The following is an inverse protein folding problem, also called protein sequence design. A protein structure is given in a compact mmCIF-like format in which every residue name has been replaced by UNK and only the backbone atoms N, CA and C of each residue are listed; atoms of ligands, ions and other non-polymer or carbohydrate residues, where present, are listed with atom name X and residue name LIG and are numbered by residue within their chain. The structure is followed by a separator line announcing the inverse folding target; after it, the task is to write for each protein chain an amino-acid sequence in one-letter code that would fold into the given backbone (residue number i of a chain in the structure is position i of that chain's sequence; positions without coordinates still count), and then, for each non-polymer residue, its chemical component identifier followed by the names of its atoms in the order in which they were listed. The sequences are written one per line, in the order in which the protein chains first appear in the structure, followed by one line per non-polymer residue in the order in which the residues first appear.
data_IF_368168103436
#
_entry.id   IF_368168103436
#
_cell.length_a   1.000
_cell.length_b   1.000
_cell.length_c   1.000
_cell.angle_alpha   90.00
_cell.angle_beta   90.00
_cell.angle_gamma   90.00
#
_symmetry.space_group_name_H-M   'P 1'
#
loop_
_entity.id
_entity.type
_entity.pdbx_description
1 polymer ?
#
# COMPACT_ATOMS: atom_id res chain seq x y z
N UNK A 1 60.86 17.18 -27.49
CA UNK A 1 60.10 16.27 -26.98
C UNK A 1 59.12 16.26 -26.27
N UNK A 2 58.90 16.41 -24.74
CA UNK A 2 58.25 17.03 -23.97
C UNK A 2 56.70 17.81 -24.49
N UNK A 3 56.86 19.24 -25.21
CA UNK A 3 55.86 19.21 -25.68
C UNK A 3 55.02 18.91 -26.46
N UNK A 4 55.52 17.99 -27.66
CA UNK A 4 54.35 17.19 -28.20
C UNK A 4 54.17 15.74 -27.99
N UNK A 5 54.83 15.06 -26.70
CA UNK A 5 54.23 14.48 -25.62
C UNK A 5 53.15 14.55 -24.59
N UNK A 6 53.27 16.39 -24.21
CA UNK A 6 51.98 16.79 -23.22
C UNK A 6 51.02 17.03 -24.67
N UNK A 7 50.82 17.41 -25.26
CA UNK A 7 49.52 17.59 -26.40
C UNK A 7 49.04 16.56 -26.72
N UNK A 8 50.09 15.66 -27.10
CA UNK A 8 49.25 13.85 -27.40
C UNK A 8 48.39 13.61 -26.09
N UNK A 9 49.25 13.89 -25.23
CA UNK A 9 48.36 13.26 -23.60
C UNK A 9 47.51 14.03 -23.27
N UNK A 10 47.12 15.48 -23.21
CA UNK A 10 45.89 16.31 -23.77
C UNK A 10 44.89 15.46 -24.84
N UNK A 11 45.13 15.48 -26.07
CA UNK A 11 44.36 14.79 -26.59
C UNK A 11 43.54 13.50 -26.19
N UNK A 12 44.03 12.92 -26.17
CA UNK A 12 43.98 11.12 -25.32
C UNK A 12 42.79 11.71 -24.07
N UNK A 13 43.48 12.71 -23.12
CA UNK A 13 42.71 12.75 -22.02
C UNK A 13 41.37 13.36 -22.66
N UNK A 14 41.62 14.20 -23.32
CA UNK A 14 40.44 14.93 -23.74
C UNK A 14 38.84 14.17 -24.48
N UNK A 15 39.51 13.35 -25.63
CA UNK A 15 38.65 12.28 -26.12
C UNK A 15 38.18 11.36 -24.87
N UNK A 16 39.40 10.92 -24.05
CA UNK A 16 38.92 10.02 -22.90
C UNK A 16 37.22 10.50 -21.84
N UNK A 17 37.36 11.38 -22.20
CA UNK A 17 36.90 12.69 -20.85
C UNK A 17 35.27 12.39 -21.81
N UNK A 18 35.53 13.37 -23.55
CA UNK A 18 34.22 13.00 -24.55
C UNK A 18 33.54 11.56 -24.48
N UNK A 19 33.95 10.40 -24.60
CA UNK A 19 33.84 9.04 -24.30
C UNK A 19 33.22 8.47 -23.47
N UNK A 20 33.71 9.38 -21.95
CA UNK A 20 33.26 8.98 -20.98
C UNK A 20 31.87 9.32 -20.68
N UNK A 21 31.68 10.53 -21.22
CA UNK A 21 30.51 11.52 -20.88
C UNK A 21 29.13 11.34 -21.92
N UNK A 22 29.45 11.07 -23.05
CA UNK A 22 28.38 10.35 -24.14
C UNK A 22 28.06 8.92 -23.41
N UNK A 23 29.10 8.48 -22.92
CA UNK A 23 28.43 7.08 -22.47
C UNK A 23 27.55 7.20 -21.06
N UNK A 24 27.87 8.43 -20.09
CA UNK A 24 27.17 8.88 -18.70
C UNK A 24 26.07 9.46 -19.43
N UNK A 25 25.69 10.07 -20.23
CA UNK A 25 24.37 10.27 -21.04
C UNK A 25 24.11 9.43 -21.71
N UNK A 26 24.47 8.56 -22.26
CA UNK A 26 23.26 7.10 -22.73
C UNK A 26 23.26 6.10 -21.33
N UNK A 27 23.51 6.47 -20.52
CA UNK A 27 23.78 5.58 -19.11
C UNK A 27 22.39 6.04 -18.54
N UNK A 28 22.51 7.11 -18.50
CA UNK A 28 21.49 8.35 -17.63
C UNK A 28 19.92 8.09 -18.75
N UNK A 29 20.41 8.13 -19.83
CA UNK A 29 18.94 8.16 -20.96
C UNK A 29 18.56 6.74 -21.02
N UNK A 30 19.06 5.57 -20.56
CA UNK A 30 18.38 4.11 -20.45
C UNK A 30 18.11 4.24 -19.05
N UNK A 31 18.62 5.15 -17.88
CA UNK A 31 18.04 4.80 -16.78
C UNK A 31 16.47 5.24 -16.71
N UNK A 32 16.46 6.62 -17.04
CA UNK A 32 15.46 6.78 -17.61
C UNK A 32 13.77 6.47 -17.98
N UNK A 33 14.89 5.82 -18.88
CA UNK A 33 13.61 5.28 -19.74
C UNK A 33 12.96 3.59 -19.69
N UNK A 34 13.76 3.30 -18.21
CA UNK A 34 13.76 2.38 -17.35
C UNK A 34 12.77 2.43 -16.13
N UNK A 35 11.93 3.75 -16.05
CA UNK A 35 11.74 4.09 -14.63
C UNK A 35 13.34 4.24 -13.56
N UNK A 36 14.08 3.97 -13.55
CA UNK A 36 15.12 3.82 -12.71
C UNK A 36 15.21 5.68 -12.30
N UNK A 37 15.98 5.47 -11.19
CA UNK A 37 16.43 6.96 -10.33
C UNK A 37 17.54 6.73 -10.06
N UNK A 38 18.18 7.65 -9.16
CA UNK A 38 19.59 7.89 -8.24
C UNK A 38 18.61 8.52 -7.08
N UNK A 39 18.60 7.50 -6.31
CA UNK A 39 18.45 8.48 -4.65
C UNK A 39 19.86 8.70 -4.00
N UNK A 40 19.71 10.31 -3.39
CA UNK A 40 20.80 10.67 -3.15
C UNK A 40 20.47 10.85 -1.92
N UNK A 41 21.14 10.03 -0.75
CA UNK A 41 21.45 9.87 0.63
C UNK A 41 19.86 9.76 1.68
N UNK A 42 19.81 9.13 2.89
CA UNK A 42 19.08 9.08 3.32
C UNK A 42 18.91 10.20 4.43
N UNK A 43 17.74 11.00 4.36
CA UNK A 43 17.87 12.33 6.01
C UNK A 43 18.26 11.36 7.24
N UNK A 44 19.16 11.61 8.03
CA UNK A 44 19.37 11.04 9.43
C UNK A 44 17.70 10.55 10.41
N UNK A 45 17.01 11.38 9.84
CA UNK A 45 15.75 11.08 10.80
C UNK A 45 14.70 9.82 10.16
N UNK A 46 15.22 9.23 8.94
CA UNK A 46 14.66 7.85 8.14
C UNK A 46 14.80 7.14 9.23
N UNK A 47 16.02 6.85 10.07
CA UNK A 47 16.36 5.86 11.05
C UNK A 47 15.74 5.91 12.17
N UNK A 48 15.49 7.56 13.24
CA UNK A 48 14.65 7.78 14.07
C UNK A 48 13.62 6.63 14.65
N UNK A 49 13.89 5.86 15.90
CA UNK A 49 13.12 4.91 16.52
C UNK A 49 12.55 6.08 17.62
N UNK A 50 12.65 7.01 18.13
CA UNK A 50 12.18 8.10 19.27
C UNK A 50 11.24 8.20 19.10
N UNK A 51 9.75 8.17 19.47
CA UNK A 51 8.33 8.63 19.59
C UNK A 51 7.75 7.45 18.88
N UNK A 52 8.66 6.51 18.09
CA UNK A 52 7.40 5.65 17.08
C UNK A 52 6.34 4.89 18.06
N UNK A 53 5.63 4.79 17.23
CA UNK A 53 4.35 4.13 17.92
C UNK A 53 2.67 4.87 17.20
N UNK A 54 1.55 4.29 17.82
CA UNK A 54 1.41 3.63 18.74
C UNK A 54 1.81 1.89 17.57
N UNK A 55 2.13 1.03 18.69
CA UNK A 55 2.26 -0.70 18.25
C UNK A 55 1.12 -1.03 19.01
N UNK A 56 0.62 -1.81 18.41
CA UNK A 56 -1.03 -1.82 19.05
C UNK A 56 -1.31 -3.50 19.10
N UNK A 57 -1.63 -4.21 20.10
CA UNK A 57 -1.62 -5.64 20.36
C UNK A 57 -2.50 -6.31 20.85
N UNK A 58 -3.24 -7.16 20.28
CA UNK A 58 -4.59 -7.97 21.11
C UNK A 58 -3.67 -8.55 22.23
N UNK A 59 -4.44 -8.75 23.40
CA UNK A 59 -4.04 -8.96 25.01
C UNK A 59 -4.73 -11.07 24.76
N UNK A 60 -4.31 -11.77 23.55
CA UNK A 60 -4.97 -13.13 23.45
C UNK A 60 -4.26 -13.97 23.58
N UNK A 61 -4.19 -14.49 24.68
CA UNK A 61 -3.04 -15.82 25.34
C UNK A 61 -4.41 -17.26 24.97
N UNK A 62 -5.40 -16.76 24.28
CA UNK A 62 -6.36 -17.70 23.50
C UNK A 62 -5.47 -18.71 22.48
N UNK A 63 -5.89 -19.63 23.07
CA UNK A 63 -5.14 -21.20 22.06
C UNK A 63 -6.39 -20.84 21.05
N UNK A 64 -5.95 -20.86 19.63
CA UNK A 64 -6.18 -21.10 18.31
C UNK A 64 -6.99 -23.19 18.63
N UNK A 65 -7.43 -22.99 18.64
CA UNK A 65 -8.64 -24.57 19.03
C UNK A 65 -8.42 -25.67 18.00
N UNK A 66 -7.27 -26.11 17.99
CA UNK A 66 -7.08 -27.35 16.86
C UNK A 66 -7.92 -28.45 16.76
N UNK A 67 -8.91 -28.31 16.67
CA UNK A 67 -10.38 -29.05 15.84
C UNK A 67 -10.34 -28.83 14.25
N UNK A 68 -9.51 -28.56 13.62
CA UNK A 68 -9.48 -29.05 11.81
C UNK A 68 -8.72 -30.82 11.55
N UNK A 69 -10.14 -31.73 11.89
CA UNK A 69 -10.27 -32.36 11.04
C UNK A 69 -11.00 -32.55 9.51
N UNK A 70 -9.47 -31.85 8.90
CA UNK A 70 -10.20 -31.52 7.23
C UNK A 70 -9.00 -31.25 6.94
N UNK A 71 -8.49 -31.87 5.51
CA UNK A 71 -6.67 -31.74 4.79
C UNK A 71 -7.10 -30.11 4.31
N UNK A 72 -8.08 -29.36 4.15
CA UNK A 72 -8.54 -28.81 2.83
C UNK A 72 -8.45 -26.71 3.76
N UNK A 73 -8.50 -27.14 5.25
CA UNK A 73 -8.11 -25.37 5.56
C UNK A 73 -7.23 -25.03 6.77
N UNK A 74 -6.40 -24.85 5.94
CA UNK A 74 -4.85 -24.72 6.66
C UNK A 74 -4.80 -23.43 6.13
N UNK A 75 -5.11 -22.59 6.91
CA UNK A 75 -5.03 -20.78 6.79
C UNK A 75 -5.86 -20.02 7.79
N UNK A 76 -6.95 -20.09 7.86
CA UNK A 76 -8.46 -19.92 8.15
C UNK A 76 -8.36 -19.47 9.86
N UNK A 77 -7.90 -17.77 10.13
CA UNK A 77 -8.36 -17.58 11.29
C UNK A 77 -10.34 -18.00 11.37
N UNK A 78 -10.58 -18.81 12.00
CA UNK A 78 -11.77 -19.62 12.49
C UNK A 78 -12.30 -19.11 12.06
N UNK A 79 -12.98 -18.88 11.28
CA UNK A 79 -14.51 -18.46 10.41
C UNK A 79 -15.54 -18.28 11.39
N UNK A 80 -16.04 -17.81 12.61
CA UNK A 80 -16.70 -18.16 13.52
C UNK A 80 -16.64 -18.44 14.76
N UNK A 81 -15.18 -17.86 15.22
CA UNK A 81 -14.48 -17.90 16.51
C UNK A 81 -15.20 -16.11 17.47
N UNK A 82 -16.28 -16.03 17.91
CA UNK A 82 -16.37 -14.62 18.34
C UNK A 82 -15.16 -14.59 19.59
N UNK A 83 -13.72 -14.05 18.89
CA UNK A 83 -12.45 -13.58 19.66
C UNK A 83 -13.21 -11.94 20.48
N UNK A 84 -14.28 -12.21 21.32
CA UNK A 84 -13.96 -11.11 22.14
C UNK A 84 -12.66 -10.57 22.72
N UNK A 85 -11.54 -10.12 22.25
CA UNK A 85 -10.21 -9.20 22.72
C UNK A 85 -11.05 -8.30 23.67
N UNK A 86 -10.89 -8.45 24.95
CA UNK A 86 -11.48 -7.63 25.98
C UNK A 86 -10.06 -6.14 26.08
N UNK A 87 -9.65 -5.98 25.45
CA UNK A 87 -8.48 -5.18 25.20
C UNK A 87 -7.01 -5.19 24.75
N UNK A 88 -6.81 -4.37 24.10
CA UNK A 88 -5.15 -4.54 23.70
C UNK A 88 -3.63 -3.54 24.34
N UNK A 89 -2.82 -4.38 24.31
CA UNK A 89 -1.68 -3.72 24.44
C UNK A 89 -0.92 -2.63 23.91
N UNK A 90 -0.85 -1.49 23.82
CA UNK A 90 0.16 -0.46 23.07
C UNK A 90 0.84 0.30 23.66
N UNK A 91 2.22 0.21 22.53
CA UNK A 91 3.46 0.16 23.20
C UNK A 91 4.13 1.59 22.25
N UNK A 92 4.96 2.38 22.90
CA UNK A 92 5.46 3.62 22.12
C UNK A 92 7.27 3.44 22.45
N UNK A 93 7.54 3.79 21.42
CA UNK A 93 9.21 3.72 22.00
C UNK A 93 9.49 5.43 22.44
N UNK A 94 9.97 5.29 23.50
CA UNK A 94 10.50 6.66 24.00
C UNK A 94 11.97 6.75 24.09
N UNK A 95 12.47 8.57 24.18
CA UNK A 95 13.63 8.75 24.70
C UNK A 95 14.28 8.61 23.20
N UNK A 96 15.76 8.59 23.23
CA UNK A 96 16.72 8.84 22.49
C UNK A 96 17.97 8.42 22.60
N UNK A 97 18.78 8.03 21.72
CA UNK A 97 20.17 7.48 21.86
C UNK A 97 21.25 8.02 23.15
N UNK A 98 20.87 9.68 23.72
CA UNK A 98 21.20 10.10 24.18
C UNK A 98 20.97 9.85 25.87
N UNK A 99 19.64 9.93 26.01
CA UNK A 99 18.80 9.71 27.01
C UNK A 99 18.27 8.18 27.48
N UNK A 100 18.83 7.35 26.82
CA UNK A 100 18.46 6.11 26.37
C UNK A 100 17.16 5.87 25.93
N UNK A 101 16.90 4.51 25.00
CA UNK A 101 15.64 4.17 24.88
C UNK A 101 14.79 3.58 26.26
N UNK A 102 13.21 3.47 26.26
CA UNK A 102 12.55 2.87 27.28
C UNK A 102 11.24 2.42 26.34
N UNK A 103 10.12 1.54 26.67
CA UNK A 103 9.17 1.42 26.33
C UNK A 103 8.23 1.74 27.05
N UNK A 104 6.82 2.83 26.58
CA UNK A 104 5.68 3.38 27.19
C UNK A 104 4.49 2.34 27.10
N UNK A 105 4.60 1.55 27.87
CA UNK A 105 3.13 0.24 27.91
C UNK A 105 1.95 0.92 28.43
N UNK A 106 0.61 0.65 27.75
CA UNK A 106 -0.60 0.79 28.16
C UNK A 106 -1.39 -0.48 27.72
N UNK A 107 -2.17 -0.47 28.54
CA UNK A 107 -3.32 -1.95 28.62
C UNK A 107 -4.39 -1.01 28.75
N UNK A 108 -5.18 -0.99 27.60
CA UNK A 108 -6.23 0.32 27.31
C UNK A 108 -7.84 -1.46 26.87
N UNK A 109 -8.73 -1.65 27.69
CA UNK A 109 -10.06 -2.01 27.03
C UNK A 109 -10.39 -1.59 25.65
N UNK A 110 -10.74 -2.61 24.85
CA UNK A 110 -11.00 -1.97 23.36
C UNK A 110 -12.79 -2.03 23.95
N UNK A 111 -13.13 -1.15 23.68
CA UNK A 111 -14.68 -0.59 23.75
C UNK A 111 -14.97 0.59 22.54
N UNK A 112 -16.26 0.39 22.30
CA UNK A 112 -16.68 1.31 21.00
C UNK A 112 -16.02 3.27 21.01
N UNK A 113 -15.21 3.39 22.13
CA UNK A 113 -14.17 4.44 22.29
C UNK A 113 -13.42 4.27 23.10
N UNK A 114 -11.96 4.76 22.76
CA UNK A 114 -10.83 4.69 23.11
C UNK A 114 -11.03 5.83 24.03
N UNK A 115 -11.06 6.00 25.34
CA UNK A 115 -10.92 6.89 26.53
C UNK A 115 -10.60 7.81 26.27
N UNK A 116 -9.06 8.18 25.82
CA UNK A 116 -8.38 8.57 25.35
C UNK A 116 -7.65 8.37 23.91
N UNK A 117 -7.48 9.36 23.08
CA UNK A 117 -6.76 9.39 21.48
C UNK A 117 -5.27 8.54 21.74
N UNK A 118 -5.12 8.00 20.87
CA UNK A 118 -3.85 7.82 20.26
C UNK A 118 -3.20 8.39 19.55
N UNK A 119 -2.21 9.21 19.80
CA UNK A 119 -0.60 9.88 19.32
C UNK A 119 0.02 8.74 18.00
N UNK A 120 0.30 9.63 16.88
CA UNK A 120 1.12 9.28 16.33
C UNK A 120 2.21 10.08 15.77
N UNK A 121 3.92 10.03 15.72
CA UNK A 121 4.35 10.79 15.77
C UNK A 121 4.89 10.53 14.45
N UNK A 122 5.51 11.96 13.70
CA UNK A 122 5.96 11.80 12.57
C UNK A 122 7.38 12.40 12.50
N UNK A 123 8.20 11.95 12.30
CA UNK A 123 9.98 12.44 13.13
C UNK A 123 10.45 13.81 11.69
N UNK A 124 10.02 13.66 10.70
CA UNK A 124 10.10 14.46 9.70
C UNK A 124 10.34 16.25 9.62
N UNK A 125 8.93 16.02 10.46
CA UNK A 125 8.37 17.77 10.66
C UNK A 125 8.42 17.86 12.49
N UNK A 126 8.49 17.05 13.03
CA UNK A 126 8.27 16.73 14.63
C UNK A 126 6.75 17.23 14.68
N UNK A 127 6.05 16.20 14.08
CA UNK A 127 4.33 16.62 14.15
C UNK A 127 3.70 15.38 14.64
N UNK A 128 2.56 15.33 15.05
CA UNK A 128 2.10 14.45 15.56
C UNK A 128 0.01 14.62 15.05
N UNK A 129 -0.28 12.84 14.84
CA UNK A 129 -1.79 13.45 14.60
C UNK A 129 -2.55 12.74 15.55
N UNK A 130 -3.66 12.19 16.38
CA UNK A 130 -4.38 11.93 16.61
C UNK A 130 -5.20 10.95 15.97
N UNK A 131 -5.42 9.44 15.99
CA UNK A 131 -7.02 8.61 16.36
C UNK A 131 -7.59 7.94 17.27
N UNK A 132 -8.42 7.43 17.47
CA UNK A 132 -9.24 6.61 18.10
C UNK A 132 -9.49 5.00 17.74
N UNK A 133 -8.79 4.24 18.60
CA UNK A 133 -8.74 3.15 18.57
C UNK A 133 -10.44 2.36 18.60
N UNK A 134 -10.69 1.36 17.45
CA UNK A 134 -12.07 0.95 17.66
C UNK A 134 -12.36 -0.63 17.93
N UNK A 135 -13.35 -1.42 18.95
CA UNK A 135 -13.37 -2.86 18.67
C UNK A 135 -12.94 -3.57 17.23
N UNK A 136 -12.34 -5.04 17.30
CA UNK A 136 -12.53 -4.81 16.01
C UNK A 136 -13.90 -5.95 15.37
N UNK A 137 -14.53 -5.85 16.82
CA UNK A 137 -15.53 -6.69 16.89
C UNK A 137 -16.65 -7.17 14.92
N UNK A 138 -16.36 -6.46 14.64
CA UNK A 138 -16.82 -6.49 12.95
C UNK A 138 -16.03 -6.80 11.99
N UNK A 139 -14.83 -6.91 12.03
CA UNK A 139 -13.56 -7.66 10.81
C UNK A 139 -13.75 -8.45 10.70
N UNK A 140 -15.08 -9.29 9.86
CA UNK A 140 -14.58 -10.67 8.47
C UNK A 140 -15.32 -11.14 7.88
N UNK A 141 -17.04 -10.03 7.59
CA UNK A 141 -17.74 -11.43 6.86
C UNK A 141 -18.45 -10.73 6.36
N UNK A 142 -18.57 -9.37 6.18
CA UNK A 142 -19.79 -7.85 5.83
C UNK A 142 -19.22 -6.97 4.87
N UNK A 143 -17.67 -6.73 4.72
CA UNK A 143 -17.61 -5.96 3.73
C UNK A 143 -17.88 -5.61 2.39
N UNK A 144 -18.70 -4.75 1.86
CA UNK A 144 -19.34 -5.09 0.61
C UNK A 144 -17.95 -5.20 -0.62
N UNK A 145 -18.21 -5.97 -1.55
CA UNK A 145 -17.48 -5.54 -2.86
C UNK A 145 -18.54 -4.90 -4.00
N UNK A 146 -19.28 -4.14 -3.94
CA UNK A 146 -19.87 -3.76 -4.61
C UNK A 146 -20.44 -2.52 -4.23
N UNK A 147 -20.33 -1.24 -4.33
CA UNK A 147 -20.16 -0.12 -3.87
C UNK A 147 -21.05 1.29 -5.09
N UNK A 148 -22.30 1.98 -5.30
CA UNK A 148 -22.80 2.79 -5.99
C UNK A 148 -22.96 4.34 -5.25
N UNK A 149 -22.51 4.99 -5.67
CA UNK A 149 -22.25 6.77 -5.22
C UNK A 149 -22.56 7.68 -6.22
N UNK A 150 -22.97 8.87 -6.48
CA UNK A 150 -22.50 9.63 -7.38
C UNK A 150 -21.68 10.57 -6.84
N UNK A 151 -21.23 10.31 -5.81
CA UNK A 151 -19.57 11.04 -5.26
C UNK A 151 -18.71 11.02 -6.04
N UNK A 152 -17.45 11.54 -6.23
CA UNK A 152 -15.89 11.62 -6.64
C UNK A 152 -15.42 10.72 -5.93
N UNK A 153 -14.57 9.87 -6.99
CA UNK A 153 -13.76 8.67 -6.54
C UNK A 153 -12.42 9.33 -7.02
N UNK A 154 -11.46 9.15 -5.69
CA UNK A 154 -9.79 10.01 -6.04
C UNK A 154 -8.96 8.53 -5.70
N UNK A 155 -8.38 7.88 -7.27
CA UNK A 155 -7.80 6.82 -6.49
C UNK A 155 -5.94 6.83 -6.94
N UNK A 156 -5.34 6.04 -5.81
CA UNK A 156 -3.67 5.85 -5.66
C UNK A 156 -3.37 4.75 -5.35
N UNK A 157 -2.13 4.31 -5.47
CA UNK A 157 -1.67 3.12 -5.49
C UNK A 157 0.14 3.56 -5.03
N UNK A 158 0.56 2.29 -4.25
CA UNK A 158 1.85 1.73 -4.04
C UNK A 158 2.62 3.25 -3.18
N UNK A 159 2.37 3.61 -2.61
CA UNK A 159 2.73 4.78 -1.86
C UNK A 159 4.05 4.12 -0.58
N UNK A 160 4.17 3.03 -0.64
CA UNK A 160 5.06 2.29 0.14
C UNK A 160 5.37 2.83 1.14
N UNK A 161 5.00 3.31 2.05
CA UNK A 161 5.45 4.10 3.25
C UNK A 161 5.62 5.57 3.57
N UNK A 162 5.53 5.90 2.67
CA UNK A 162 5.40 7.85 2.02
C UNK A 162 4.36 8.51 2.90
N UNK A 163 4.57 8.42 3.86
CA UNK A 163 2.92 9.58 5.34
C UNK A 163 3.04 10.80 4.33
N UNK A 164 4.29 11.94 4.65
CA UNK A 164 3.90 13.44 3.63
C UNK A 164 3.70 13.40 2.93
N UNK A 165 4.02 12.53 1.36
CA UNK A 165 3.85 12.65 0.09
C UNK A 165 2.42 12.43 -0.18
N UNK A 166 1.68 11.29 0.46
CA UNK A 166 0.00 10.98 0.78
C UNK A 166 -0.15 12.32 1.08
N UNK A 167 0.25 12.76 2.83
CA UNK A 167 -0.96 13.83 3.11
C UNK A 167 -1.12 15.09 2.35
N UNK A 168 0.36 15.51 1.67
CA UNK A 168 0.54 16.62 1.03
C UNK A 168 0.05 16.96 0.41
N UNK A 169 -0.59 15.28 -0.58
CA UNK A 169 -1.33 15.65 -2.21
C UNK A 169 -2.71 15.64 -1.94
N UNK A 170 -3.59 14.76 -0.49
CA UNK A 170 -5.01 14.82 -0.03
C UNK A 170 -5.35 15.94 0.26
N UNK A 171 -3.90 17.03 0.48
CA UNK A 171 -4.34 18.24 1.23
C UNK A 171 -4.17 18.98 0.16
N UNK A 172 -3.38 19.26 -1.10
CA UNK A 172 -3.18 19.41 -2.32
C UNK A 172 -5.06 19.59 -3.33
N UNK A 173 -5.44 18.22 -3.06
CA UNK A 173 -6.59 18.36 -3.83
C UNK A 173 -7.98 18.04 -2.64
N UNK A 174 -8.11 18.96 -1.77
CA UNK A 174 -9.21 19.60 -0.55
C UNK A 174 -10.10 17.92 -0.18
N UNK A 175 -8.67 16.90 -0.42
CA UNK A 175 -9.74 15.31 0.32
C UNK A 175 -9.47 15.47 1.86
N UNK A 176 -8.62 16.50 2.28
CA UNK A 176 -8.39 16.55 3.64
C UNK A 176 -7.78 18.00 3.67
N UNK A 177 -8.43 18.83 4.98
CA UNK A 177 -8.03 19.78 5.62
C UNK A 177 -6.33 19.78 6.18
N UNK A 178 -5.72 20.71 6.59
CA UNK A 178 -4.24 21.58 6.57
C UNK A 178 -4.48 20.81 8.26
N UNK A 179 -5.25 20.32 8.96
CA UNK A 179 -5.60 19.47 10.80
C UNK A 179 -5.62 18.43 10.45
N UNK A 180 -5.57 17.33 9.01
CA UNK A 180 -5.81 16.16 8.48
C UNK A 180 -6.87 15.79 8.90
N UNK A 181 -8.26 16.47 8.93
CA UNK A 181 -9.49 16.22 9.13
C UNK A 181 -10.04 15.79 7.60
N UNK A 182 -10.99 14.69 7.47
CA UNK A 182 -11.81 14.55 6.30
C UNK A 182 -12.47 15.65 5.64
N UNK A 183 -12.31 15.90 4.02
CA UNK A 183 -13.01 17.28 3.60
C UNK A 183 -13.91 16.64 2.36
N UNK A 184 -13.35 15.78 1.95
CA UNK A 184 -13.78 14.83 0.87
C UNK A 184 -15.43 14.89 0.53
N UNK A 185 -16.11 14.98 1.59
CA UNK A 185 -17.26 14.95 1.93
C UNK A 185 -18.01 13.45 1.82
N UNK A 186 -19.03 13.33 0.94
CA UNK A 186 -19.63 11.84 0.31
C UNK A 186 -18.85 11.03 -0.23
N UNK A 187 -17.55 11.77 -0.78
CA UNK A 187 -16.53 10.88 -1.80
C UNK A 187 -15.76 9.83 -1.55
N UNK A 188 -15.34 9.37 -2.33
CA UNK A 188 -14.67 7.78 -2.00
C UNK A 188 -13.05 7.75 -2.38
N UNK A 189 -12.09 8.15 -1.60
CA UNK A 189 -11.19 7.74 -1.75
C UNK A 189 -10.33 6.51 -1.82
N UNK A 190 -9.64 6.01 -3.11
CA UNK A 190 -9.27 4.33 -3.21
C UNK A 190 -7.95 4.34 -3.41
N UNK A 191 -7.29 3.54 -2.41
CA UNK A 191 -5.64 2.97 -2.12
C UNK A 191 -6.03 1.90 -2.60
N UNK A 192 -5.57 1.28 -3.70
CA UNK A 192 -5.14 0.50 -4.24
C UNK A 192 -3.86 -0.31 -4.54
N UNK A 193 -3.42 -0.92 -2.83
CA UNK A 193 -2.51 -1.59 -3.02
C UNK A 193 -0.83 -1.21 -2.40
N UNK A 194 -0.24 -1.87 -1.35
CA UNK A 194 1.53 -1.57 -1.45
C UNK A 194 1.42 0.05 -0.89
N UNK A 195 0.33 0.31 0.20
CA UNK A 195 1.05 1.57 1.09
C UNK A 195 2.21 0.61 2.06
N UNK A 196 2.29 -0.31 2.81
CA UNK A 196 3.63 -0.69 3.26
C UNK A 196 4.81 -1.20 2.38
N UNK A 197 5.83 -1.22 3.16
CA UNK A 197 7.49 -1.32 2.72
C UNK A 197 7.74 -0.30 2.34
N UNK A 198 9.11 -0.78 1.78
CA UNK A 198 10.36 0.54 1.04
C UNK A 198 10.57 1.50 2.13
N UNK A 199 9.69 2.83 2.43
CA UNK A 199 9.86 3.93 3.07
C UNK A 199 9.61 3.49 4.93
N UNK A 200 10.23 5.04 5.48
CA UNK A 200 10.74 4.81 6.49
C UNK A 200 9.19 5.36 7.55
N UNK A 201 8.03 5.29 6.86
CA UNK A 201 7.07 5.84 7.48
C UNK A 201 5.94 5.09 7.66
N UNK A 202 5.54 3.49 7.06
CA UNK A 202 4.68 3.17 7.08
C UNK A 202 3.67 2.98 8.42
N UNK A 203 4.09 2.83 9.80
CA UNK A 203 3.88 3.07 11.28
C UNK A 203 2.32 4.18 10.69
N UNK A 204 3.11 5.59 10.77
CA UNK A 204 3.00 6.55 10.42
C UNK A 204 1.58 6.72 8.94
N UNK A 205 1.63 6.15 7.91
CA UNK A 205 0.72 5.91 6.63
C UNK A 205 -0.44 5.11 6.88
N UNK A 206 -0.11 4.17 7.57
CA UNK A 206 -1.49 3.32 7.89
C UNK A 206 -2.41 3.62 8.91
N UNK A 207 -1.85 4.45 9.77
CA UNK A 207 -2.63 5.04 11.04
C UNK A 207 -3.36 6.24 11.00
N UNK A 208 -2.52 6.76 9.78
CA UNK A 208 -3.58 7.83 9.23
C UNK A 208 -4.27 7.32 8.52
N UNK A 209 -4.28 6.47 7.50
CA UNK A 209 -5.46 5.66 6.79
C UNK A 209 -6.51 5.04 7.63
N UNK A 210 -6.46 4.80 8.41
CA UNK A 210 -7.26 4.29 9.26
C UNK A 210 -7.70 5.64 10.37
N UNK A 211 -7.64 6.12 10.70
CA UNK A 211 -8.20 7.68 10.95
C UNK A 211 -8.96 8.28 9.88
N UNK A 212 -8.66 8.28 8.79
CA UNK A 212 -9.44 8.79 7.33
C UNK A 212 -10.84 7.54 7.11
N UNK A 213 -10.37 6.12 6.94
CA UNK A 213 -11.12 5.56 7.05
C UNK A 213 -12.39 5.63 8.37
N UNK A 214 -12.25 5.79 9.45
CA UNK A 214 -13.72 6.60 9.97
C UNK A 214 -13.97 7.83 10.07
N UNK A 215 -12.87 8.94 9.73
CA UNK A 215 -14.02 10.26 9.55
C UNK A 215 -14.44 9.96 8.41
N UNK A 216 -14.05 9.86 7.12
CA UNK A 216 -14.99 9.36 5.99
C UNK A 216 -16.14 8.64 5.87
N UNK A 217 -16.10 7.77 6.77
CA UNK A 217 -17.62 7.34 7.15
C UNK A 217 -18.40 7.98 7.97
N UNK A 218 -18.07 8.70 8.86
CA UNK A 218 -18.93 9.77 9.43
C UNK A 218 -19.30 10.89 8.29
N UNK A 219 -18.85 11.48 7.79
CA UNK A 219 -19.22 12.03 6.57
C UNK A 219 -19.98 11.45 5.24
N UNK A 220 -20.47 10.29 5.62
CA UNK A 220 -20.92 9.81 4.07
C UNK A 220 -20.27 8.99 3.28
N UNK A 221 -18.96 9.53 3.78
CA UNK A 221 -17.89 8.96 2.72
C UNK A 221 -17.01 7.67 2.44
N UNK A 222 -16.23 6.98 2.18
CA UNK A 222 -15.41 6.06 2.01
C UNK A 222 -13.77 6.19 1.58
N UNK A 223 -12.97 5.11 2.90
CA UNK A 223 -11.87 5.34 2.27
C UNK A 223 -11.95 3.60 2.36
N UNK A 224 -11.37 3.31 0.46
CA UNK A 224 -11.34 1.45 -0.04
C UNK A 224 -10.01 0.97 0.26
N UNK A 225 -9.30 0.22 0.86
CA UNK A 225 -8.33 -0.27 0.94
C UNK A 225 -8.33 -1.60 0.44
N UNK A 226 -8.10 -1.72 -0.86
CA UNK A 226 -7.65 -2.77 -1.68
C UNK A 226 -5.86 -3.30 -1.06
N UNK A 227 -6.00 -4.21 -0.68
CA UNK A 227 -5.01 -5.46 -0.45
C UNK A 227 -4.01 -5.57 -1.97
N UNK A 228 -2.71 -5.15 -1.56
CA UNK A 228 -1.63 -5.31 -2.47
C UNK A 228 -0.83 -6.69 -1.93
N UNK A 229 0.28 -6.97 -2.86
CA UNK A 229 1.21 -7.74 -2.63
C UNK A 229 2.04 -7.59 -1.18
N UNK A 230 2.59 -6.10 -1.22
CA UNK A 230 3.39 -5.80 -0.54
C UNK A 230 2.96 -5.88 1.47
N UNK A 231 1.42 -5.72 1.26
CA UNK A 231 0.70 -6.45 2.59
C UNK A 231 0.54 -7.60 2.70
N UNK A 232 0.05 -8.41 1.72
CA UNK A 232 0.46 -9.59 1.56
C UNK A 232 1.42 -10.25 2.41
N UNK A 233 2.77 -9.77 1.31
CA UNK A 233 4.00 -10.44 2.16
C UNK A 233 4.41 -9.87 3.17
N UNK A 234 3.83 -9.00 4.10
CA UNK A 234 4.05 -8.57 5.50
C UNK A 234 3.38 -9.32 6.33
N UNK A 235 1.81 -9.65 5.92
CA UNK A 235 0.68 -10.57 6.58
C UNK A 235 1.55 -12.08 6.68
N UNK A 236 2.42 -12.54 5.69
CA UNK A 236 3.05 -14.10 5.51
C UNK A 236 4.44 -13.93 6.26
N UNK A 237 4.81 -13.23 6.78
CA UNK A 237 6.40 -12.73 7.37
C UNK A 237 7.48 -12.62 6.43
N UNK A 238 7.43 -12.12 5.42
CA UNK A 238 8.46 -11.65 4.18
C UNK A 238 8.93 -10.21 4.42
N UNK A 239 9.64 -9.62 5.15
CA UNK A 239 9.74 -8.46 5.29
C UNK A 239 10.82 -7.67 4.91
N UNK A 240 11.46 -8.52 3.19
CA UNK A 240 12.31 -8.43 2.83
C UNK A 240 12.66 -6.78 2.16
N UNK A 241 11.45 -6.45 1.85
CA UNK A 241 11.47 -5.08 1.12
C UNK A 241 10.97 -3.76 2.27
N UNK A 242 10.73 -4.38 3.20
CA UNK A 242 10.58 -3.09 4.62
C UNK A 242 12.25 -2.55 4.78
N UNK A 243 11.37 -1.08 5.44
CA UNK A 243 12.84 -0.59 5.46
C UNK A 243 13.31 -1.11 7.09
N UNK A 244 15.00 -0.89 7.03
CA UNK A 244 15.62 -1.83 8.18
C UNK A 244 14.99 -1.78 9.64
N UNK A 245 14.36 0.22 9.30
CA UNK A 245 14.16 0.41 10.85
C UNK A 245 13.06 -0.35 11.55
N UNK A 246 12.51 -1.08 10.88
CA UNK A 246 11.25 -2.09 11.45
C UNK A 246 11.58 -2.88 12.41
N UNK A 247 12.88 -3.76 12.22
CA UNK A 247 13.85 -4.96 12.35
C UNK A 247 14.45 -4.22 14.17
N UNK A 248 14.97 -2.75 14.24
CA UNK A 248 14.94 -2.57 15.94
C UNK A 248 13.77 -2.45 16.85
N UNK A 249 13.26 -1.75 15.83
CA UNK A 249 11.77 -0.95 16.53
C UNK A 249 10.76 -2.43 16.95
N UNK A 250 10.96 -3.55 15.56
CA UNK A 250 10.55 -5.25 16.23
C UNK A 250 10.94 -5.12 17.95
N UNK A 251 12.61 -5.38 18.00
CA UNK A 251 13.32 -5.79 18.99
C UNK A 251 13.07 -5.08 20.43
N UNK A 252 12.78 -3.37 20.09
CA UNK A 252 12.89 -2.47 21.57
C UNK A 252 11.41 -3.39 22.14
N UNK A 253 10.58 -3.24 21.22
CA UNK A 253 9.13 -3.73 21.93
C UNK A 253 9.03 -4.61 22.19
N UNK A 254 9.74 -6.11 22.02
CA UNK A 254 10.16 -7.60 22.74
C UNK A 254 9.19 -8.46 21.83
N UNK A 255 9.65 -7.96 19.90
CA UNK A 255 8.66 -8.52 19.18
C UNK A 255 9.54 -8.82 17.91
N UNK A 256 8.65 -9.68 17.26
CA UNK A 256 10.23 -10.23 15.96
C UNK A 256 9.07 -9.34 14.88
N UNK A 257 9.73 -8.66 14.01
CA UNK A 257 9.01 -8.03 12.93
C UNK A 257 7.76 -8.57 12.27
N UNK A 258 7.82 -9.91 12.32
CA UNK A 258 6.47 -10.93 12.06
C UNK A 258 5.31 -10.95 12.90
N UNK A 259 5.45 -10.35 14.84
CA UNK A 259 4.62 -10.31 15.20
C UNK A 259 3.80 -8.47 14.62
N UNK A 260 4.76 -7.66 14.09
CA UNK A 260 4.12 -6.13 14.20
C UNK A 260 2.95 -6.02 12.81
N UNK A 261 2.86 -7.51 12.23
CA UNK A 261 1.77 -7.72 11.22
C UNK A 261 0.78 -9.27 11.40
N UNK A 262 1.32 -9.50 12.83
CA UNK A 262 0.82 -10.96 13.47
C UNK A 262 -1.35 -11.15 13.37
N UNK A 263 -1.88 -11.98 13.97
CA UNK A 263 -3.17 -12.20 13.96
C UNK A 263 -3.07 -11.31 15.72
N UNK A 264 -1.84 -11.19 16.15
CA UNK A 264 -1.95 -10.05 17.24
C UNK A 264 -1.65 -8.75 16.80
N UNK A 265 -1.43 -8.72 16.34
CA UNK A 265 -1.09 -7.48 15.58
C UNK A 265 -2.54 -6.64 15.25
N UNK A 266 -3.23 -5.34 16.09
CA UNK A 266 -4.29 -4.75 15.50
C UNK A 266 -4.39 -4.46 13.87
N UNK A 267 -3.38 -3.72 13.39
CA UNK A 267 -2.93 -3.37 11.92
C UNK A 267 -2.87 -4.72 11.19
N UNK A 268 -2.18 -5.40 12.11
CA UNK A 268 -2.54 -7.06 11.51
C UNK A 268 -3.84 -7.58 10.97
N UNK A 269 -4.84 -7.86 12.03
CA UNK A 269 -6.21 -7.88 11.69
C UNK A 269 -6.56 -6.85 10.64
N UNK A 270 -6.45 -5.77 10.74
CA UNK A 270 -7.17 -4.92 9.85
C UNK A 270 -6.67 -4.48 8.42
N UNK A 271 -5.84 -4.78 8.35
CA UNK A 271 -4.86 -5.49 6.62
C UNK A 271 -5.87 -6.57 6.48
N UNK A 272 -6.02 -7.87 7.04
CA UNK A 272 -6.53 -9.20 6.74
C UNK A 272 -8.21 -8.86 6.55
N UNK A 273 -8.51 -7.74 7.45
CA UNK A 273 -10.17 -7.50 6.90
C UNK A 273 -10.70 -7.19 5.24
N UNK A 274 -9.73 -6.07 4.25
CA UNK A 274 -9.59 -5.42 3.51
C UNK A 274 -9.49 -6.39 2.10
N UNK A 275 -10.55 -5.92 1.11
CA UNK A 275 -10.49 -6.57 -0.02
C UNK A 275 -9.54 -6.80 -0.96
N UNK A 276 -9.90 -7.63 -1.81
CA UNK A 276 -8.58 -7.94 -3.11
C UNK A 276 -9.12 -7.25 -3.77
N UNK A 277 -10.26 -6.95 -4.12
CA UNK A 277 -11.23 -6.43 -5.76
C UNK A 277 -12.44 -5.76 -5.08
N UNK A 278 -12.16 -4.88 -5.64
CA UNK A 278 -14.10 -3.75 -5.77
C UNK A 278 -14.82 -3.38 -6.27
N UNK A 279 -15.80 -3.27 -6.31
CA UNK A 279 -16.58 -2.62 -7.98
C UNK A 279 -17.08 -1.34 -7.14
N UNK A 280 -16.77 0.06 -7.81
CA UNK A 280 -17.54 1.04 -7.19
C UNK A 280 -18.01 1.55 -9.03
N UNK A 281 -19.27 2.08 -8.88
CA UNK A 281 -20.03 2.75 -9.82
C UNK A 281 -19.55 2.06 -11.63
N UNK A 282 -19.54 0.31 -11.55
CA UNK A 282 -19.05 -0.42 -12.48
C UNK A 282 -17.33 -0.45 -13.10
N UNK A 283 -16.91 0.69 -11.93
CA UNK A 283 -15.50 0.89 -11.83
C UNK A 283 -14.77 -0.75 -10.98
N UNK A 284 -13.59 -1.94 -11.38
CA UNK A 284 -13.28 -2.08 -10.65
C UNK A 284 -11.95 -1.93 -10.17
N UNK A 285 -11.77 -2.09 -8.77
CA UNK A 285 -10.00 -1.89 -8.53
C UNK A 285 -9.56 -3.03 -7.51
N UNK A 286 -8.43 -2.89 -7.67
CA UNK A 286 -7.60 -4.35 -8.16
C UNK A 286 -5.95 -4.02 -7.94
N UNK A 287 -5.32 -4.35 -7.03
CA UNK A 287 -3.70 -4.14 -7.06
C UNK A 287 -3.09 -4.31 -8.27
N UNK A 288 -2.74 -5.96 -8.36
CA UNK A 288 -2.05 -6.25 -9.84
C UNK A 288 -2.83 -6.31 -11.28
N UNK A 289 -3.74 -6.82 -11.32
CA UNK A 289 -5.08 -6.65 -11.92
C UNK A 289 -5.53 -8.06 -12.06
N UNK A 290 -6.46 -8.75 -13.13
CA UNK A 290 -6.98 -10.11 -13.45
C UNK A 290 -6.70 -10.59 -14.47
N UNK A 291 -6.61 -11.88 -13.97
CA UNK A 291 -5.70 -12.79 -15.13
C UNK A 291 -7.04 -13.16 -15.75
N UNK A 292 -7.15 -13.64 -17.28
CA UNK A 292 -7.77 -14.37 -18.19
C UNK A 292 -8.49 -15.53 -16.76
N UNK A 293 -7.72 -16.70 -16.51
CA UNK A 293 -7.96 -17.77 -15.42
C UNK A 293 -8.80 -17.52 -14.84
N UNK A 294 -8.75 -16.08 -13.61
CA UNK A 294 -9.29 -15.57 -12.64
C UNK A 294 -11.00 -15.26 -13.26
N UNK A 295 -10.87 -14.25 -14.47
CA UNK A 295 -11.98 -14.01 -15.11
C UNK A 295 -12.82 -14.94 -15.54
N UNK A 296 -12.20 -16.03 -15.48
CA UNK A 296 -13.51 -17.30 -16.41
C UNK A 296 -14.01 -17.92 -15.05
N UNK A 297 -13.15 -17.37 -14.03
CA UNK A 297 -13.92 -18.10 -12.87
C UNK A 297 -15.53 -17.93 -12.32
N UNK A 298 -16.13 -18.83 -12.44
CA UNK A 298 -17.90 -18.35 -11.70
C UNK A 298 -17.74 -18.19 -10.15
N UNK A 299 -17.15 -17.00 -10.30
CA UNK A 299 -17.25 -16.27 -8.94
C UNK A 299 -17.94 -14.97 -8.91
N UNK A 300 -18.72 -14.64 -8.11
CA UNK A 300 -18.63 -13.25 -7.62
C UNK A 300 -17.65 -12.53 -7.21
N UNK A 301 -17.33 -11.27 -7.03
CA UNK A 301 -16.66 -10.33 -6.53
C UNK A 301 -16.44 -10.68 -4.88
N UNK A 302 -17.42 -11.32 -4.04
CA UNK A 302 -17.38 -11.56 -2.70
C UNK A 302 -16.95 -12.56 -2.34
N UNK A 303 -17.39 -13.82 -3.17
CA UNK A 303 -16.48 -15.04 -3.09
C UNK A 303 -14.95 -15.18 -3.93
N UNK A 304 -14.48 -14.27 -4.74
CA UNK A 304 -13.48 -14.09 -4.75
C UNK A 304 -12.57 -13.43 -3.90
N UNK A 305 -13.31 -12.49 -3.16
CA UNK A 305 -12.63 -11.42 -1.95
C UNK A 305 -12.45 -12.57 -0.43
N UNK A 306 -13.78 -13.49 -0.27
CA UNK A 306 -13.89 -14.59 0.89
C UNK A 306 -12.78 -15.67 0.63
N UNK A 307 -12.52 -16.02 -0.50
CA UNK A 307 -11.61 -17.24 -0.63
C UNK A 307 -10.17 -16.26 -0.56
N UNK A 308 -9.65 -15.44 -0.99
CA UNK A 308 -8.37 -14.79 -1.38
C UNK A 308 -8.34 -14.74 0.25
N UNK A 309 -8.88 -14.01 1.13
CA UNK A 309 -8.89 -13.14 2.12
C UNK A 309 -8.10 -14.87 3.21
N UNK A 310 -8.77 -15.94 3.05
CA UNK A 310 -8.76 -17.29 3.91
C UNK A 310 -7.13 -17.23 3.70
N UNK A 311 -6.41 -16.94 3.06
CA UNK A 311 -5.21 -17.47 2.34
C UNK A 311 -4.02 -15.96 2.86
N UNK A 312 -4.56 -14.77 3.17
CA UNK A 312 -3.59 -13.82 3.39
C UNK A 312 -2.32 -13.84 4.05
N UNK A 313 -2.51 -14.85 5.10
CA UNK A 313 -1.19 -15.58 5.99
C UNK A 313 -0.51 -16.76 5.83
N UNK A 314 -1.04 -16.89 4.68
CA UNK A 314 -0.59 -18.60 4.28
C UNK A 314 0.41 -17.82 3.43
N UNK A 315 1.77 -18.43 3.21
CA UNK A 315 2.83 -18.03 2.43
C UNK A 315 2.02 -19.23 1.41
N UNK A 316 2.32 -18.82 0.35
CA UNK A 316 2.34 -19.56 -1.28
C UNK A 316 3.20 -20.74 -1.35
N UNK A 317 3.05 -22.06 -1.99
CA UNK A 317 3.87 -23.24 -2.32
C UNK A 317 2.34 -23.93 -2.99
N UNK A 318 2.52 -24.36 -4.10
CA UNK A 318 1.92 -25.05 -5.09
C UNK A 318 1.36 -26.42 -3.86
N UNK A 319 -0.49 -26.78 -4.38
CA UNK A 319 -1.04 -27.31 -3.50
C UNK A 319 -1.47 -26.57 -2.39
N UNK A 320 -1.10 -25.72 -1.68
CA UNK A 320 -1.54 -24.80 -0.75
C UNK A 320 -3.27 -24.53 -0.68
N UNK A 321 -3.86 -25.14 -1.67
CA UNK A 321 -5.15 -24.92 -1.85
C UNK A 321 -5.66 -25.09 -3.06
N UNK A 322 -7.13 -25.42 -3.04
CA UNK A 322 -7.91 -26.06 -4.48
C UNK A 322 -7.26 -24.96 -5.57
N UNK A 323 -6.95 -25.40 -6.73
CA UNK A 323 -6.93 -24.85 -7.72
C UNK A 323 -7.75 -23.93 -8.22
N UNK A 324 -8.60 -23.24 -7.42
CA UNK A 324 -9.54 -22.00 -8.56
C UNK A 324 -8.84 -20.76 -7.16
N UNK A 325 -8.79 -21.09 -6.03
CA UNK A 325 -8.22 -20.46 -4.82
C UNK A 325 -6.81 -20.36 -5.12
N UNK A 326 -6.09 -20.91 -5.47
CA UNK A 326 -4.55 -21.01 -6.15
C UNK A 326 -4.46 -19.88 -6.86
N UNK A 327 -5.15 -19.96 -8.23
CA UNK A 327 -4.74 -19.23 -9.16
C UNK A 327 -5.21 -17.73 -8.74
N UNK A 328 -6.26 -17.31 -7.56
CA UNK A 328 -6.38 -15.97 -7.07
C UNK A 328 -5.35 -16.00 -6.02
N UNK A 329 -4.52 -16.21 -5.51
CA UNK A 329 -3.20 -16.22 -4.59
C UNK A 329 -1.95 -16.34 -5.25
N UNK A 330 -2.31 -16.53 -6.47
CA UNK A 330 -0.85 -16.96 -7.39
C UNK A 330 0.35 -15.37 -7.39
N UNK A 331 1.20 -16.04 -7.21
CA UNK A 331 2.34 -14.84 -6.64
C UNK A 331 2.92 -14.13 -8.03
N UNK A 332 2.23 -14.93 -9.15
CA UNK A 332 2.25 -14.31 -10.74
C UNK A 332 1.27 -13.80 -11.24
N UNK A 333 -0.08 -14.44 -11.51
CA UNK A 333 -0.83 -13.78 -12.37
C UNK A 333 -2.62 -13.75 -11.21
N UNK A 334 -1.97 -14.00 -9.94
CA UNK A 334 -3.02 -13.51 -9.31
C UNK A 334 -3.45 -11.96 -8.63
N UNK A 335 -4.61 -11.61 -8.20
CA UNK A 335 -5.00 -10.47 -8.40
C UNK A 335 -4.21 -9.24 -7.66
N UNK A 336 -3.13 -9.66 -6.71
CA UNK A 336 -2.02 -8.72 -6.20
C UNK A 336 -0.72 -8.44 -6.99
N UNK A 337 -0.95 -9.37 -7.78
CA UNK A 337 0.64 -9.92 -8.58
C UNK A 337 0.49 -9.72 -9.86
N UNK A 338 -0.72 -9.77 -10.75
CA UNK A 338 -0.56 -10.09 -11.86
C UNK A 338 -0.01 -8.48 -13.06
N UNK A 339 0.83 -8.72 -14.11
CA UNK A 339 1.36 -7.68 -14.85
C UNK A 339 1.46 -7.65 -15.98
N UNK A 340 0.56 -8.66 -16.60
CA UNK A 340 0.18 -8.65 -17.98
C UNK A 340 -0.16 -7.76 -18.94
N UNK A 341 -1.09 -6.56 -18.49
CA UNK A 341 -1.55 -5.76 -19.24
C UNK A 341 -0.89 -4.62 -19.32
N UNK A 342 0.56 -4.41 -18.80
CA UNK A 342 1.77 -3.81 -19.02
C UNK A 342 2.84 -4.63 -19.75
N UNK A 343 2.94 -5.73 -19.62
CA UNK A 343 4.16 -6.57 -20.49
C UNK A 343 3.81 -7.38 -21.49
N UNK A 344 2.62 -6.97 -22.05
CA UNK A 344 2.15 -7.28 -23.57
C UNK A 344 1.49 -8.30 -23.78
N UNK A 345 0.73 -8.81 -22.84
CA UNK A 345 0.34 -10.63 -22.68
C UNK A 345 -1.09 -10.05 -22.55
N UNK A 346 -1.49 -9.49 -22.24
CA UNK A 346 -2.61 -8.86 -22.42
C UNK A 346 -3.42 -8.07 -23.79
N UNK A 347 -4.94 -8.44 -24.38
CA UNK A 347 -5.24 -7.77 -25.62
C UNK A 347 -6.67 -7.08 -25.10
N UNK A 348 -6.95 -6.05 -26.22
CA UNK A 348 -8.52 -4.99 -25.82
C UNK A 348 -9.31 -6.37 -25.74
N UNK A 349 -9.32 -7.74 -26.12
CA UNK A 349 -10.59 -8.39 -26.51
C UNK A 349 -10.86 -8.75 -24.97
N UNK A 350 -9.60 -9.36 -24.53
CA UNK A 350 -9.39 -10.11 -22.92
C UNK A 350 -9.87 -9.30 -22.17
N UNK A 351 -9.58 -8.08 -22.42
CA UNK A 351 -10.26 -6.82 -21.20
C UNK A 351 -11.48 -6.41 -21.24
N UNK A 352 -12.03 -6.69 -22.47
CA UNK A 352 -13.50 -6.41 -22.90
C UNK A 352 -14.54 -7.60 -22.41
N UNK A 353 -13.99 -8.94 -22.47
CA UNK A 353 -14.30 -9.87 -21.55
C UNK A 353 -14.45 -10.52 -20.05
N UNK A 354 -13.25 -10.15 -19.81
CA UNK A 354 -13.79 -9.81 -18.27
C UNK A 354 -14.28 -8.75 -17.45
N UNK A 355 -14.70 -7.57 -18.13
CA UNK A 355 -15.27 -6.31 -17.90
C UNK A 355 -16.75 -6.84 -18.28
N UNK A 356 -17.31 -7.52 -19.00
CA UNK A 356 -18.46 -8.25 -19.51
C UNK A 356 -18.77 -9.38 -18.19
N UNK A 357 -17.69 -9.87 -18.05
CA UNK A 357 -18.05 -10.78 -17.21
C UNK A 357 -18.26 -10.51 -15.47
N UNK A 358 -17.55 -9.35 -15.05
CA UNK A 358 -18.16 -8.38 -13.60
C UNK A 358 -19.32 -7.12 -14.39
N UNK A 359 -19.53 -7.08 -15.54
CA UNK A 359 -20.52 -6.01 -15.75
C UNK A 359 -20.03 -4.75 -15.27
N UNK A 360 -18.96 -4.51 -15.28
CA UNK A 360 -17.72 -3.93 -15.45
C UNK A 360 -17.48 -2.72 -16.70
N UNK A 361 -17.07 -1.16 -16.36
CA UNK A 361 -17.24 -0.26 -17.47
C UNK A 361 -15.00 -0.26 -17.57
N UNK A 362 -14.33 -0.60 -16.55
CA UNK A 362 -13.03 -0.29 -16.65
C UNK A 362 -12.40 -1.19 -15.24
N UNK A 363 -10.74 -1.20 -15.68
CA UNK A 363 -10.33 -1.77 -14.64
C UNK A 363 -9.08 -0.63 -13.99
N UNK A 364 -8.93 -0.43 -12.64
CA UNK A 364 -8.12 0.40 -12.63
C UNK A 364 -6.97 -0.37 -11.27
N UNK A 365 -5.80 -0.19 -11.58
CA UNK A 365 -4.78 -1.10 -10.73
C UNK A 365 -3.11 -0.01 -10.59
N UNK A 366 -2.33 -0.67 -9.63
CA UNK A 366 -1.35 -0.26 -9.15
C UNK A 366 -0.35 -1.22 -9.63
N UNK A 367 0.27 -1.57 -8.97
CA UNK A 367 2.07 -2.94 -8.79
C UNK A 367 3.05 -2.31 -9.76
N UNK A 368 2.48 -2.52 -11.63
CA UNK A 368 3.53 -1.81 -12.35
C UNK A 368 3.58 -0.37 -12.37
N UNK A 369 4.63 0.32 -12.07
CA UNK A 369 5.14 1.44 -12.23
C UNK A 369 4.87 2.23 -13.90
N UNK A 370 4.17 3.24 -13.89
CA UNK A 370 4.02 4.01 -14.76
C UNK A 370 4.97 5.04 -15.12
N UNK A 371 5.24 5.94 -15.87
CA UNK A 371 5.78 7.33 -16.30
C UNK A 371 4.65 8.56 -15.70
N UNK A 372 3.55 8.02 -15.97
CA UNK A 372 2.13 8.93 -15.09
C UNK A 372 1.39 7.77 -14.83
N UNK A 373 0.10 8.60 -14.55
CA UNK A 373 -1.34 7.93 -14.33
C UNK A 373 -1.92 8.20 -16.33
N UNK A 374 -2.62 6.74 -16.54
CA UNK A 374 -2.89 6.58 -17.98
C UNK A 374 -3.81 5.70 -18.26
N UNK A 375 -4.70 5.87 -19.45
CA UNK A 375 -5.72 4.77 -19.58
C UNK A 375 -5.32 4.11 -20.85
N UNK A 376 -5.30 2.82 -20.78
CA UNK A 376 -4.76 1.71 -21.95
C UNK A 376 -5.97 1.06 -22.07
N UNK A 377 -6.18 0.41 -23.13
CA UNK A 377 -7.09 -0.58 -24.24
C UNK A 377 -8.59 0.20 -24.62
N UNK A 378 -8.26 1.51 -24.85
CA UNK A 378 -9.31 2.77 -25.34
C UNK A 378 -9.86 2.88 -24.30
N UNK A 379 -9.70 3.19 -22.63
CA UNK A 379 -9.83 3.52 -21.57
C UNK A 379 -10.47 2.89 -20.85
N UNK A 380 -10.22 1.44 -21.37
CA UNK A 380 -10.75 0.44 -20.37
C UNK A 380 -9.56 -0.14 -18.87
N UNK A 381 -9.13 0.39 -19.25
CA UNK A 381 -7.76 0.07 -18.05
C UNK A 381 -7.16 1.50 -17.47
N UNK A 382 -7.39 2.18 -16.14
CA UNK A 382 -6.25 2.90 -15.67
C UNK A 382 -5.14 2.26 -15.17
N UNK A 383 -4.18 3.12 -15.91
CA UNK A 383 -2.96 2.54 -14.40
C UNK A 383 -2.23 3.55 -13.74
N UNK A 384 -2.34 3.30 -12.48
CA UNK A 384 -2.32 4.09 -11.43
C UNK A 384 -0.74 4.32 -10.25
N UNK A 385 -0.16 3.17 -10.90
CA UNK A 385 1.04 2.87 -9.85
C UNK A 385 2.04 4.23 -10.93
N UNK A 386 2.77 5.74 -9.80
CA UNK A 386 3.34 6.33 -10.62
C UNK A 386 4.65 6.04 -9.46
N UNK A 387 5.87 6.48 -10.01
CA UNK A 387 7.00 6.79 -9.00
C UNK A 387 6.88 7.87 -7.87
N UNK A 388 6.11 7.47 -6.88
CA UNK A 388 6.17 8.25 -5.72
C UNK A 388 7.59 8.81 -5.33
N UNK A 389 7.30 10.47 -4.57
CA UNK A 389 8.51 10.82 -3.37
C UNK A 389 9.12 9.87 -2.82
N UNK A 390 10.45 10.13 -2.47
CA UNK A 390 10.67 9.37 -1.26
C UNK A 390 10.59 10.29 -0.15
N UNK A 391 10.21 10.12 1.32
CA UNK A 391 9.72 11.16 2.07
C UNK A 391 10.99 11.86 2.89
N UNK A 392 12.25 10.61 2.83
CA UNK A 392 13.51 10.94 3.41
C UNK A 392 14.68 10.75 2.66
N UNK A 393 14.56 11.04 1.13
CA UNK A 393 15.49 10.87 0.41
C UNK A 393 15.33 11.87 -1.15
N UNK A 394 15.84 12.59 -1.33
CA UNK A 394 15.73 13.00 -2.47
C UNK A 394 16.31 12.17 -4.08
N UNK A 395 15.72 12.36 -5.12
CA UNK A 395 15.66 11.84 -5.69
C UNK A 395 16.56 12.24 -7.84
N UNK A 396 17.04 11.60 -8.30
CA UNK A 396 16.67 12.40 -10.42
C UNK A 396 17.00 11.23 -10.67
N UNK A 397 15.74 11.31 -11.78
CA UNK A 397 14.95 12.73 -11.54
C UNK A 397 14.50 13.09 -10.70
N UNK A 398 13.64 13.99 -10.56
CA UNK A 398 12.73 14.40 -9.27
C UNK A 398 11.32 13.46 -9.44
N UNK A 399 10.84 12.70 -8.90
CA UNK A 399 10.02 11.80 -8.73
C UNK A 399 8.19 12.63 -8.20
N UNK A 400 7.19 12.51 -8.95
CA UNK A 400 6.17 13.60 -8.44
C UNK A 400 4.72 12.11 -8.33
N UNK A 401 4.08 12.44 -7.44
CA UNK A 401 2.48 11.81 -7.28
C UNK A 401 1.71 12.67 -8.22
N UNK A 402 0.74 11.34 -8.30
CA UNK A 402 -0.20 11.62 -8.76
C UNK A 402 -1.47 10.69 -8.95
N UNK A 403 -2.79 10.85 -8.96
CA UNK A 403 -3.77 10.13 -8.66
C UNK A 403 -4.71 10.30 -10.37
N UNK A 404 -5.60 9.21 -9.65
CA UNK A 404 -6.45 8.93 -10.35
C UNK A 404 -8.02 9.42 -9.92
N UNK A 405 -8.47 10.86 -10.71
CA UNK A 405 -9.90 11.75 -10.06
C UNK A 405 -10.88 11.18 -11.39
N UNK A 406 -12.52 10.24 -10.82
CA UNK A 406 -13.15 9.71 -11.11
C UNK A 406 -14.59 10.94 -10.68
N UNK A 407 -15.36 11.64 -11.92
CA UNK A 407 -16.36 12.35 -11.76
C UNK A 407 -17.84 12.06 -12.76
N UNK A 408 -18.54 11.13 -12.73
CA UNK A 408 -19.44 10.10 -12.94
C UNK A 408 -18.45 9.63 -14.35
N UNK A 409 -18.90 10.19 -15.43
CA UNK A 409 -18.22 9.44 -17.00
C UNK A 409 -17.08 10.72 -17.33
N UNK A 410 -15.97 10.79 -16.51
CA UNK A 410 -15.29 12.24 -16.71
C UNK A 410 -13.77 11.94 -15.83
N UNK A 411 -13.12 11.30 -16.59
CA UNK A 411 -11.71 10.48 -15.73
C UNK A 411 -10.86 11.88 -15.91
N UNK A 412 -10.16 12.10 -14.96
CA UNK A 412 -8.52 13.34 -14.63
C UNK A 412 -7.39 12.71 -13.95
N UNK A 413 -6.85 13.18 -14.40
CA UNK A 413 -4.99 12.70 -13.74
C UNK A 413 -4.33 14.03 -13.04
N UNK A 414 -4.75 13.88 -11.81
CA UNK A 414 -4.54 14.77 -10.84
C UNK A 414 -2.67 15.01 -10.34
N UNK A 415 -1.85 15.57 -10.73
CA UNK A 415 -1.31 16.09 -10.24
C UNK A 415 -0.48 16.33 -8.88
N UNK A 416 0.68 15.89 -8.24
CA UNK A 416 0.83 16.87 -7.12
C UNK A 416 1.05 17.93 -6.92
N UNK A 417 1.19 19.26 -8.08
CA UNK A 417 1.21 20.72 -7.74
C UNK A 417 -0.39 21.45 -7.78
N UNK A 418 -1.60 20.46 -7.63
CA UNK A 418 -2.69 20.89 -8.02
C UNK A 418 -3.34 20.90 -9.26
N UNK A 419 -2.76 20.08 -10.89
CA UNK A 419 -3.04 20.63 -11.96
C UNK A 419 -4.26 19.14 -11.98
N UNK A 420 -5.13 19.46 -12.78
CA UNK A 420 -6.23 18.81 -13.30
C UNK A 420 -6.30 18.49 -14.70
N UNK A 421 -5.79 17.20 -15.20
CA UNK A 421 -5.55 17.22 -16.69
C UNK A 421 -6.50 15.96 -16.77
N UNK A 422 -7.15 16.18 -18.14
CA UNK A 422 -8.48 15.11 -18.94
C UNK A 422 -7.51 14.00 -19.31
N UNK A 423 -8.40 12.65 -19.07
CA UNK A 423 -7.44 11.47 -19.43
C UNK A 423 -8.40 10.76 -20.89
#
# INVERSE_FOLDING_TARGET
MLKRTAKRLAKSVGHFLLVSFMLAIVGVGVLISQHGSIDIGDAPLAYKVGGEGPFVFFNDETQIGSDVTGSDNVGADIVGANIVSTGVEINYIRGSREENFFIEKRYVPLTDQTAVPLEVYFALEDATFTFNLKPLDTLNTKTPSVYESTAPILAMSDLEGNYKTFRDFLITHNVINENLEWQFGEGHLVLVGDMVDRGFSTTQLLWFIYKLEQEAQKAGGMVHYIIGNHELKNLQGNFKSAANKYIPIAGLIGKSQADLFSHNSYIGRWLASKNTIEKINGHLFVHGGIHEDIANLDLSLQQINNKAKAYYRQMYFPGVADKVTESLISTETGLAWYRGYFKGDASNTAIQQTLDKFDACSITVGHTLQFKVNKQFDGRVFAIDVKHPNDYRGSFPTKYSEALLIERENFYRLTETGERIVL
#
